data_IF_798841089418
#
_entry.id   IF_798841089418
#
_cell.length_a   1.000
_cell.length_b   1.000
_cell.length_c   1.000
_cell.angle_alpha   90.00
_cell.angle_beta   90.00
_cell.angle_gamma   90.00
#
_symmetry.space_group_name_H-M   'P 1'
#
loop_
_entity.id
_entity.type
_entity.pdbx_description
1 polymer ?
#
# COMPACT_ATOMS: atom_id res chain seq x y z
N UNK A 1 36.17 13.36 2.27
CA UNK A 1 35.40 12.59 2.98
C UNK A 1 35.72 13.13 4.39
N UNK A 2 34.21 14.69 3.81
CA UNK A 2 34.11 15.58 4.53
C UNK A 2 33.15 15.29 5.49
N UNK A 3 32.13 14.14 5.41
CA UNK A 3 30.79 13.78 6.21
C UNK A 3 31.30 13.18 7.20
N UNK A 4 32.38 12.34 7.65
CA UNK A 4 32.98 11.47 8.73
C UNK A 4 33.35 12.65 9.93
N UNK A 5 33.66 14.02 9.61
CA UNK A 5 33.72 14.69 10.76
C UNK A 5 32.46 15.14 11.70
N UNK A 6 31.76 15.18 10.61
CA UNK A 6 30.14 15.46 11.43
C UNK A 6 29.72 13.83 12.13
N UNK A 7 30.36 12.99 12.23
CA UNK A 7 30.05 11.51 12.55
C UNK A 7 28.77 11.34 12.24
N UNK A 8 28.85 11.32 10.91
CA UNK A 8 28.09 10.43 9.72
C UNK A 8 28.90 9.46 8.89
N UNK A 9 28.10 8.25 9.04
CA UNK A 9 29.02 7.56 7.98
C UNK A 9 28.69 7.17 6.58
N UNK A 10 28.86 6.24 6.06
CA UNK A 10 28.81 6.03 4.53
C UNK A 10 27.53 5.86 4.02
N UNK A 11 27.35 5.75 2.68
CA UNK A 11 25.86 5.76 2.19
C UNK A 11 26.01 4.45 1.04
N UNK A 12 25.43 3.20 1.31
CA UNK A 12 25.34 2.37 0.52
C UNK A 12 24.35 2.74 -0.70
N UNK A 13 24.12 1.88 -2.27
CA UNK A 13 23.14 2.05 -3.11
C UNK A 13 22.47 1.04 -2.77
N UNK A 14 21.31 0.70 -3.88
CA UNK A 14 20.70 -0.29 -4.36
C UNK A 14 21.19 -1.56 -4.60
N UNK A 15 22.62 -1.58 -4.89
CA UNK A 15 23.13 -2.41 -4.75
C UNK A 15 23.63 -3.48 -3.43
N UNK A 16 23.52 -2.22 -2.66
CA UNK A 16 24.08 -3.13 -1.05
C UNK A 16 25.85 -2.77 -0.82
N UNK A 17 26.30 -2.08 -2.33
CA UNK A 17 27.65 -1.57 -1.93
C UNK A 17 28.24 -0.58 -0.52
N UNK A 18 29.06 -0.33 -0.18
CA UNK A 18 29.11 0.39 1.19
C UNK A 18 29.09 1.83 0.36
N UNK A 19 29.55 2.18 -0.37
CA UNK A 19 29.78 3.51 -1.01
C UNK A 19 29.68 3.79 -2.41
N UNK A 20 27.76 3.50 -2.55
CA UNK A 20 27.55 3.43 -3.91
C UNK A 20 26.51 4.23 -4.10
N UNK A 21 25.95 4.79 -2.79
CA UNK A 21 24.63 5.29 -3.54
C UNK A 21 25.30 6.76 -3.93
N UNK A 22 25.20 6.85 -4.85
CA UNK A 22 25.77 7.92 -5.59
C UNK A 22 24.25 9.31 -5.73
N UNK A 23 23.75 9.35 -5.12
CA UNK A 23 22.21 10.35 -4.90
C UNK A 23 23.04 11.71 -4.15
N UNK A 24 23.86 11.36 -2.86
CA UNK A 24 24.39 11.72 -1.68
C UNK A 24 26.02 12.07 -1.72
N UNK A 25 26.72 13.11 -1.51
CA UNK A 25 28.02 12.92 -1.20
C UNK A 25 28.71 11.91 -0.59
N UNK A 26 28.10 11.03 0.39
CA UNK A 26 28.47 9.98 1.30
C UNK A 26 28.87 8.37 0.64
N UNK A 27 27.85 8.37 -0.83
CA UNK A 27 28.50 6.99 -1.52
C UNK A 27 29.79 7.44 -2.37
N UNK A 28 30.26 8.09 -1.84
CA UNK A 28 31.37 8.26 -3.00
C UNK A 28 31.55 8.71 -4.42
N UNK A 29 30.76 9.65 -4.81
CA UNK A 29 30.15 10.04 -6.23
C UNK A 29 31.27 10.39 -7.00
N UNK A 30 31.92 11.20 -6.43
CA UNK A 30 32.61 12.06 -7.21
C UNK A 30 34.60 12.03 -6.80
N UNK A 31 35.04 11.79 -7.93
CA UNK A 31 36.89 11.28 -7.65
C UNK A 31 37.32 12.25 -8.16
N UNK A 32 37.33 13.82 -7.38
CA UNK A 32 37.72 14.69 -7.63
C UNK A 32 37.39 16.05 -6.61
N UNK A 33 38.53 17.21 -6.54
CA UNK A 33 38.62 18.17 -5.33
C UNK A 33 38.45 19.31 -6.06
N UNK A 34 37.36 19.50 -7.34
CA UNK A 34 37.09 20.48 -8.04
C UNK A 34 35.86 20.90 -8.52
N UNK A 35 35.07 19.29 -7.99
CA UNK A 35 33.50 19.46 -8.04
C UNK A 35 33.05 18.68 -6.55
N UNK A 36 31.87 18.63 -6.75
CA UNK A 36 31.22 18.67 -5.18
C UNK A 36 30.36 19.27 -4.77
N UNK A 37 29.14 20.19 -5.23
CA UNK A 37 27.76 20.15 -5.04
C UNK A 37 26.80 19.28 -5.16
N UNK A 38 26.91 18.74 -4.16
CA UNK A 38 26.19 17.21 -3.78
C UNK A 38 25.75 17.75 -2.40
N UNK A 39 24.12 17.42 -1.88
CA UNK A 39 24.18 16.81 -0.70
C UNK A 39 23.97 15.81 -0.04
N UNK A 40 23.84 15.96 1.30
CA UNK A 40 23.81 14.62 2.08
C UNK A 40 21.83 13.86 1.76
N UNK A 41 22.05 13.06 2.13
CA UNK A 41 21.14 12.25 1.78
C UNK A 41 20.15 12.29 3.18
N UNK A 42 18.53 12.31 2.88
CA UNK A 42 17.51 12.03 3.90
C UNK A 42 17.77 11.85 5.38
N UNK A 43 18.52 10.35 5.26
CA UNK A 43 18.80 9.64 6.91
C UNK A 43 20.00 10.62 7.08
N UNK A 44 21.10 11.49 6.73
CA UNK A 44 21.95 12.50 6.97
C UNK A 44 21.63 13.63 7.31
N UNK A 45 20.54 13.94 6.89
CA UNK A 45 19.73 15.43 6.94
C UNK A 45 18.86 15.06 7.95
N UNK A 46 18.52 13.73 8.46
CA UNK A 46 17.49 13.72 10.01
C UNK A 46 18.46 13.86 10.79
N UNK A 47 19.85 13.08 10.62
CA UNK A 47 20.66 12.88 12.12
C UNK A 47 21.61 14.12 12.41
N UNK A 48 20.94 15.33 11.27
CA UNK A 48 21.65 16.43 11.27
C UNK A 48 20.89 17.87 12.53
N UNK A 49 21.20 18.36 12.98
CA UNK A 49 20.06 19.59 13.99
C UNK A 49 20.15 20.64 12.68
N UNK A 50 19.93 20.36 11.33
CA UNK A 50 20.55 21.80 10.45
C UNK A 50 18.93 22.37 9.92
N UNK A 51 18.06 21.32 10.23
CA UNK A 51 16.32 21.25 9.85
C UNK A 51 15.75 21.48 11.38
N UNK A 52 16.25 21.27 12.25
CA UNK A 52 15.56 21.79 13.65
C UNK A 52 15.07 23.66 14.37
N UNK A 53 14.14 23.08 14.29
CA UNK A 53 13.73 24.28 14.64
C UNK A 53 12.27 24.81 15.55
N UNK A 54 12.45 25.66 17.02
CA UNK A 54 11.14 25.93 17.62
C UNK A 54 10.20 26.99 16.85
N UNK A 55 9.62 26.99 16.25
CA UNK A 55 8.50 27.88 15.61
C UNK A 55 7.72 27.15 14.59
N UNK A 56 7.03 28.17 13.18
CA UNK A 56 6.03 27.43 12.23
C UNK A 56 6.85 26.35 11.31
N UNK A 57 8.26 26.27 11.14
CA UNK A 57 9.37 25.36 10.75
C UNK A 57 10.04 24.97 11.32
N UNK A 58 9.03 23.56 11.16
CA UNK A 58 10.40 22.11 11.50
C UNK A 58 10.39 21.42 10.52
N UNK A 59 11.22 21.46 9.35
CA UNK A 59 11.88 21.52 7.95
C UNK A 59 11.78 19.12 7.84
N UNK A 60 11.68 18.73 9.39
CA UNK A 60 11.86 17.26 9.92
C UNK A 60 10.35 16.87 10.22
N UNK A 61 9.62 16.29 9.28
CA UNK A 61 8.46 15.38 9.58
C UNK A 61 8.69 14.00 10.12
N UNK A 62 8.15 13.43 11.47
CA UNK A 62 7.94 12.07 11.84
C UNK A 62 6.75 11.75 11.04
N UNK A 63 6.49 11.00 10.37
CA UNK A 63 4.91 9.97 10.10
C UNK A 63 4.97 8.91 10.82
N UNK A 64 4.14 8.48 11.85
CA UNK A 64 3.64 7.54 12.12
C UNK A 64 2.39 6.84 11.33
N UNK A 65 2.69 6.12 10.25
CA UNK A 65 1.82 5.33 9.56
C UNK A 65 0.90 4.07 9.98
N UNK A 66 0.77 4.04 11.27
CA UNK A 66 -0.16 3.19 11.94
C UNK A 66 -1.22 4.09 12.94
N UNK A 67 -0.60 5.60 12.75
CA UNK A 67 -1.98 6.25 13.48
C UNK A 67 -2.70 7.10 12.67
N UNK A 68 -2.09 7.09 11.19
CA UNK A 68 -2.82 7.67 10.05
C UNK A 68 -2.60 6.81 8.82
N UNK A 69 -3.75 6.09 8.59
CA UNK A 69 -3.64 5.04 7.00
C UNK A 69 -2.92 5.55 5.56
N UNK A 70 -2.97 6.86 5.80
CA UNK A 70 -2.64 7.50 4.46
C UNK A 70 -2.49 9.08 5.00
N UNK A 71 -1.33 9.30 4.55
CA UNK A 71 -0.88 10.71 4.87
C UNK A 71 -0.34 11.33 3.42
N UNK A 72 -0.09 12.64 3.40
CA UNK A 72 0.31 12.89 1.94
C UNK A 72 0.91 14.30 2.14
N UNK A 73 1.89 14.99 1.58
CA UNK A 73 3.27 15.46 2.01
C UNK A 73 3.89 16.29 0.57
N UNK A 74 4.20 17.88 0.92
CA UNK A 74 4.29 18.41 -0.46
C UNK A 74 6.47 18.98 -0.14
N UNK A 75 7.58 18.10 -0.29
CA UNK A 75 8.66 18.32 -0.17
C UNK A 75 8.88 19.68 -0.62
N UNK A 76 10.11 20.50 0.01
CA UNK A 76 11.43 20.69 -0.42
C UNK A 76 12.81 20.19 -1.07
N UNK A 77 13.04 20.61 -2.87
CA UNK A 77 13.99 20.17 -3.08
C UNK A 77 15.79 20.69 -1.94
N UNK A 78 16.20 19.34 -1.43
CA UNK A 78 17.11 19.99 -0.82
C UNK A 78 18.43 21.13 -1.35
N UNK A 79 18.00 21.00 -2.45
CA UNK A 79 19.03 21.86 -3.80
C UNK A 79 18.44 22.88 -3.76
N UNK A 80 17.39 23.30 -3.17
CA UNK A 80 16.55 25.01 -3.29
C UNK A 80 16.01 25.48 -1.86
N UNK A 81 16.62 24.41 -0.90
CA UNK A 81 16.04 24.48 0.64
C UNK A 81 15.35 26.47 1.42
N UNK A 82 16.79 26.96 0.84
CA UNK A 82 17.27 28.50 1.05
C UNK A 82 16.16 28.90 0.77
N UNK A 83 15.09 29.01 -0.65
CA UNK A 83 14.25 29.51 -1.13
C UNK A 83 12.88 29.32 -0.46
N UNK A 84 13.04 28.24 0.59
CA UNK A 84 11.56 27.90 1.38
C UNK A 84 11.25 28.83 2.41
N UNK A 85 10.67 29.88 1.77
CA UNK A 85 10.30 31.04 2.81
C UNK A 85 8.87 31.38 2.77
N UNK A 86 8.60 32.00 3.69
CA UNK A 86 6.90 32.37 3.78
C UNK A 86 6.10 33.26 2.53
N UNK A 87 7.01 33.98 1.75
CA UNK A 87 7.01 34.74 0.22
C UNK A 87 7.08 33.33 -0.31
N UNK A 88 7.40 32.40 -0.88
CA UNK A 88 7.38 31.33 -1.80
C UNK A 88 6.26 30.72 -1.51
N UNK A 89 6.04 30.28 -0.08
CA UNK A 89 4.65 29.83 -0.21
C UNK A 89 4.60 29.27 1.32
N UNK A 90 3.35 28.20 1.68
CA UNK A 90 3.52 27.26 2.72
C UNK A 90 5.00 26.74 3.04
N UNK A 91 5.14 26.38 4.23
CA UNK A 91 6.81 25.71 4.57
C UNK A 91 6.16 24.13 4.35
N UNK A 92 7.07 23.87 3.51
CA UNK A 92 7.68 22.65 2.96
C UNK A 92 8.57 21.91 3.81
N UNK A 93 8.97 20.52 4.29
CA UNK A 93 9.72 19.74 4.90
C UNK A 93 11.06 19.30 3.87
N UNK A 94 12.18 19.24 4.31
CA UNK A 94 12.73 19.01 3.59
C UNK A 94 13.15 17.60 3.49
N UNK A 95 12.92 16.81 4.63
CA UNK A 95 12.68 15.35 5.19
C UNK A 95 11.75 14.86 5.94
N UNK A 96 11.45 13.28 5.88
CA UNK A 96 10.63 12.82 5.99
C UNK A 96 10.94 11.38 6.75
N UNK A 97 10.77 11.29 7.91
CA UNK A 97 10.95 10.01 8.73
C UNK A 97 9.88 9.39 9.12
N UNK A 98 9.81 8.07 8.50
CA UNK A 98 8.57 7.21 9.03
C UNK A 98 8.85 6.45 9.92
N UNK A 99 8.17 6.63 10.77
CA UNK A 99 8.53 5.73 12.29
C UNK A 99 8.16 4.12 12.12
N UNK A 100 8.85 3.20 12.66
CA UNK A 100 8.97 1.73 12.05
C UNK A 100 8.84 1.15 13.23
N UNK A 101 8.91 1.41 14.46
CA UNK A 101 8.75 0.74 15.80
C UNK A 101 10.29 -0.31 16.19
N UNK A 102 11.00 0.18 14.66
CA UNK A 102 12.47 -0.88 15.28
C UNK A 102 13.59 0.33 15.29
N UNK A 103 15.12 -0.42 15.40
CA UNK A 103 16.09 0.31 15.24
C UNK A 103 16.51 0.85 14.06
N UNK A 104 15.40 0.87 12.79
CA UNK A 104 15.96 1.21 11.78
C UNK A 104 14.96 2.40 11.06
N UNK A 105 15.09 3.39 10.46
CA UNK A 105 14.73 4.31 10.02
C UNK A 105 14.85 4.35 8.72
N UNK A 106 13.50 4.85 7.93
CA UNK A 106 13.16 5.32 6.47
C UNK A 106 12.98 6.53 6.38
N UNK A 107 13.46 7.50 5.75
CA UNK A 107 13.72 8.65 5.49
C UNK A 107 13.41 8.77 3.95
N UNK A 108 12.59 9.90 3.83
CA UNK A 108 12.17 10.13 2.57
C UNK A 108 12.58 11.93 2.14
N UNK A 109 13.33 11.88 0.78
CA UNK A 109 13.35 13.66 0.47
C UNK A 109 13.09 13.99 -0.84
N UNK A 110 13.05 15.13 -1.49
CA UNK A 110 13.49 15.44 -3.04
C UNK A 110 14.85 16.17 -2.84
N UNK A 111 15.31 15.16 -4.19
CA UNK A 111 16.83 14.99 -4.17
C UNK A 111 17.12 16.32 -5.54
N UNK A 112 16.38 17.36 -5.25
CA UNK A 112 16.44 18.35 -6.57
C UNK A 112 18.14 18.60 -6.89
N UNK A 113 18.26 18.52 -8.34
CA UNK A 113 19.37 19.02 -8.60
C UNK A 113 19.81 20.47 -9.22
N UNK A 114 19.60 21.18 -8.25
CA UNK A 114 19.87 22.49 -7.86
C UNK A 114 20.92 22.94 -7.04
N UNK A 115 21.19 24.35 -6.79
CA UNK A 115 22.32 24.84 -6.03
C UNK A 115 22.90 24.39 -4.99
N UNK A 116 23.21 23.83 -4.34
CA UNK A 116 24.48 23.31 -3.32
C UNK A 116 24.04 21.74 -3.80
N UNK A 117 23.15 21.07 -4.76
CA UNK A 117 22.82 20.07 -4.99
C UNK A 117 22.63 19.90 -6.70
N UNK A 118 23.77 20.34 -6.86
CA UNK A 118 23.64 20.89 -8.99
C UNK A 118 24.13 19.64 -9.32
N UNK A 119 25.20 19.37 -8.66
CA UNK A 119 26.46 18.08 -9.32
C UNK A 119 26.28 16.71 -9.06
N UNK A 120 24.73 16.48 -8.66
CA UNK A 120 24.35 14.92 -8.07
C UNK A 120 24.54 14.39 -9.38
N UNK A 121 25.01 12.64 -8.99
CA UNK A 121 25.16 11.67 -9.93
C UNK A 121 24.07 10.58 -10.30
N UNK A 122 22.99 10.82 -9.08
CA UNK A 122 22.28 9.59 -9.25
C UNK A 122 20.68 10.41 -8.50
N UNK A 123 19.54 10.10 -9.64
CA UNK A 123 18.08 9.94 -8.74
C UNK A 123 17.96 11.74 -8.65
N UNK A 124 18.66 12.70 -9.56
CA UNK A 124 18.77 14.17 -9.82
C UNK A 124 16.86 14.37 -9.70
N UNK A 125 16.19 15.41 -9.39
CA UNK A 125 14.86 15.95 -9.49
C UNK A 125 13.78 14.57 -9.10
N UNK A 126 14.17 13.71 -8.18
CA UNK A 126 13.76 12.29 -8.07
C UNK A 126 12.92 12.51 -6.51
N UNK A 127 12.47 11.50 -6.03
CA UNK A 127 12.41 11.54 -4.62
C UNK A 127 13.20 10.22 -4.09
N UNK A 128 14.08 10.30 -3.18
CA UNK A 128 14.99 8.97 -2.78
C UNK A 128 14.52 9.08 -1.30
N UNK A 129 14.19 7.17 -1.07
CA UNK A 129 13.76 6.67 0.00
C UNK A 129 15.17 6.08 0.90
N UNK A 130 15.79 6.22 1.91
CA UNK A 130 16.79 5.66 2.83
C UNK A 130 16.57 5.06 3.59
N UNK A 131 16.85 3.64 3.98
CA UNK A 131 17.15 3.45 5.38
C UNK A 131 18.52 3.76 5.96
N UNK A 132 18.07 3.89 7.08
CA UNK A 132 19.39 3.81 8.17
C UNK A 132 19.33 3.50 9.77
N UNK A 133 20.07 2.56 10.32
CA UNK A 133 20.14 1.86 11.75
C UNK A 133 19.57 3.20 12.43
N UNK A 134 19.51 2.75 13.78
CA UNK A 134 19.98 3.39 15.05
C UNK A 134 18.63 5.15 14.78
N UNK A 135 17.59 4.49 14.01
CA UNK A 135 16.71 5.40 14.11
C UNK A 135 17.00 6.79 13.00
N UNK A 136 17.97 6.83 12.16
CA UNK A 136 18.87 7.79 11.92
C UNK A 136 19.39 9.06 12.81
N UNK A 137 19.04 9.07 14.37
CA UNK A 137 20.10 9.74 15.55
C UNK A 137 21.03 9.19 15.41
N UNK A 138 22.13 8.55 15.45
CA UNK A 138 23.43 7.69 15.85
C UNK A 138 24.12 7.72 14.44
N UNK A 139 25.61 7.28 14.66
CA UNK A 139 26.11 6.75 13.63
C UNK A 139 25.96 5.33 13.25
N UNK A 140 25.37 5.78 11.98
CA UNK A 140 25.31 4.23 11.10
C UNK A 140 24.83 4.34 9.36
N UNK A 141 25.10 3.25 8.57
CA UNK A 141 25.41 3.35 7.20
C UNK A 141 23.56 3.58 7.02
N UNK A 142 23.62 4.24 5.81
CA UNK A 142 22.69 4.41 5.28
C UNK A 142 22.31 3.83 3.97
N UNK A 143 21.15 3.63 3.69
CA UNK A 143 21.36 2.76 2.22
C UNK A 143 20.16 3.11 1.32
N UNK A 144 20.06 3.56 0.13
CA UNK A 144 19.18 4.08 -0.82
C UNK A 144 18.54 2.58 -1.13
N UNK A 145 17.13 2.56 -1.08
CA UNK A 145 16.51 1.85 -1.32
C UNK A 145 15.51 2.00 -3.19
N UNK A 146 15.22 3.04 -3.28
CA UNK A 146 14.65 3.57 -4.30
C UNK A 146 14.45 5.19 -4.42
N UNK A 147 14.34 5.05 -5.66
CA UNK A 147 14.21 6.57 -6.22
C UNK A 147 12.67 6.80 -7.22
N UNK A 148 11.91 7.68 -6.66
CA UNK A 148 10.99 7.58 -7.83
C UNK A 148 10.97 8.74 -8.50
N UNK A 149 10.49 8.88 -10.16
CA UNK A 149 9.73 9.64 -10.74
C UNK A 149 8.18 9.93 -10.39
N UNK A 150 7.66 10.97 -10.80
CA UNK A 150 6.18 11.06 -10.63
C UNK A 150 5.47 9.95 -11.32
N UNK A 151 4.48 9.52 -10.32
CA UNK A 151 3.80 8.13 -10.58
C UNK A 151 4.25 6.96 -10.24
N UNK A 152 5.54 6.80 -10.03
CA UNK A 152 6.13 5.66 -9.19
C UNK A 152 6.03 5.74 -7.72
N UNK A 153 5.68 4.05 -7.38
CA UNK A 153 5.37 4.22 -6.25
C UNK A 153 6.46 2.91 -5.28
N UNK A 154 7.04 2.68 -4.16
CA UNK A 154 8.05 2.04 -4.03
C UNK A 154 7.13 1.36 -2.94
N UNK A 155 6.99 -0.15 -2.51
CA UNK A 155 6.51 -0.81 -1.44
C UNK A 155 6.93 -1.45 -0.66
N UNK A 156 6.67 -1.77 0.22
CA UNK A 156 7.18 -2.55 1.70
C UNK A 156 6.38 -3.36 2.20
N UNK A 157 6.66 -4.34 1.84
CA UNK A 157 5.74 -5.59 2.28
C UNK A 157 5.72 -6.50 3.28
N UNK A 158 4.42 -6.62 4.14
CA UNK A 158 4.55 -6.97 5.68
C UNK A 158 5.22 -6.00 6.80
N UNK A 159 5.21 -4.48 6.45
CA UNK A 159 5.93 -3.45 6.91
C UNK A 159 5.56 -3.34 8.58
N UNK A 160 7.31 -3.26 9.12
CA UNK A 160 7.19 -3.69 10.46
C UNK A 160 6.38 -4.83 11.12
N UNK A 161 6.85 -6.24 10.34
CA UNK A 161 5.95 -7.47 10.66
C UNK A 161 4.11 -6.97 10.83
N UNK A 162 3.75 -6.27 10.43
CA UNK A 162 2.05 -6.38 10.76
C UNK A 162 1.04 -7.17 10.07
N UNK A 163 1.95 -7.23 8.84
CA UNK A 163 1.34 -8.12 7.89
C UNK A 163 0.37 -6.64 6.90
N UNK A 164 0.43 -5.51 6.72
CA UNK A 164 0.26 -4.47 6.22
C UNK A 164 1.17 -4.03 5.16
N UNK A 165 0.86 -3.55 3.82
CA UNK A 165 1.62 -3.50 3.48
C UNK A 165 1.92 -1.46 3.09
N UNK A 166 3.15 -1.19 3.46
CA UNK A 166 3.37 0.41 3.14
C UNK A 166 3.74 1.13 1.66
N UNK A 167 3.01 1.42 1.18
CA UNK A 167 3.45 2.03 -0.02
C UNK A 167 3.68 3.34 0.24
N UNK A 168 4.86 4.09 -0.77
CA UNK A 168 5.55 5.51 -1.00
C UNK A 168 5.42 5.84 -2.31
N UNK A 169 4.59 7.13 -2.47
CA UNK A 169 3.83 7.46 -3.91
C UNK A 169 5.05 8.80 -4.48
N UNK A 170 5.15 8.64 -5.72
CA UNK A 170 5.45 10.32 -6.01
C UNK A 170 4.53 10.64 -6.77
N UNK A 171 3.68 11.87 -5.95
CA UNK A 171 2.06 11.70 -6.80
C UNK A 171 2.68 12.98 -7.66
N UNK A 172 3.16 13.83 -7.23
CA UNK A 172 4.37 14.92 -8.67
C UNK A 172 5.46 15.67 -8.25
N UNK A 173 5.96 15.95 -8.74
CA UNK A 173 7.58 16.78 -9.16
C UNK A 173 6.93 17.96 -10.03
N UNK A 174 7.15 18.88 -9.49
CA UNK A 174 7.10 20.52 -9.61
C UNK A 174 8.32 21.60 -9.73
N UNK A 175 9.35 21.31 -11.18
CA UNK A 175 10.51 21.87 -11.45
C UNK A 175 9.99 23.22 -11.94
N UNK A 176 8.96 23.79 -12.12
CA UNK A 176 8.62 25.25 -12.60
C UNK A 176 8.37 26.28 -11.92
N UNK A 177 8.06 25.86 -10.39
CA UNK A 177 8.49 27.16 -9.38
C UNK A 177 9.74 26.85 -8.81
N UNK A 178 10.00 27.89 -8.42
CA UNK A 178 11.36 28.05 -7.23
C UNK A 178 10.97 28.48 -5.92
N UNK A 179 10.99 27.66 -4.79
CA UNK A 179 11.55 26.12 -4.70
C UNK A 179 10.78 25.11 -5.68
N UNK A 180 11.87 24.05 -6.06
CA UNK A 180 10.91 23.14 -6.73
C UNK A 180 10.32 22.23 -5.54
N UNK A 181 9.20 21.89 -5.46
CA UNK A 181 8.69 21.11 -4.69
C UNK A 181 8.31 19.67 -5.58
N UNK A 182 7.96 17.95 -4.40
CA UNK A 182 7.64 17.23 -4.57
C UNK A 182 6.79 16.49 -3.97
N UNK A 183 5.13 16.71 -4.46
CA UNK A 183 4.05 15.68 -3.42
C UNK A 183 4.20 14.28 -3.68
N UNK A 184 4.15 13.71 -2.22
CA UNK A 184 4.23 12.49 -1.96
C UNK A 184 3.22 12.07 -1.07
N UNK A 185 2.63 10.50 -1.29
CA UNK A 185 1.96 10.13 -0.68
C UNK A 185 2.07 8.75 0.15
N UNK A 186 1.86 8.59 1.58
CA UNK A 186 2.63 7.70 2.13
C UNK A 186 0.96 6.81 2.55
N UNK A 187 0.93 5.48 2.15
CA UNK A 187 -0.05 4.69 3.14
C UNK A 187 0.13 3.17 3.05
N UNK A 188 -0.40 3.02 4.23
CA UNK A 188 -0.66 1.76 5.16
C UNK A 188 -1.85 1.10 4.86
N UNK A 189 -1.63 -0.07 3.54
CA UNK A 189 -2.75 -0.88 3.41
C UNK A 189 -2.98 -2.24 3.83
N UNK A 190 -3.70 -3.17 4.09
CA UNK A 190 -3.96 -3.85 4.38
C UNK A 190 -3.67 -4.65 2.73
N UNK A 191 -3.23 -5.91 2.33
CA UNK A 191 -2.33 -6.52 1.44
C UNK A 191 -3.96 -6.91 1.10
N UNK A 192 -4.20 -7.01 -0.43
CA UNK A 192 -5.07 -7.43 -0.77
C UNK A 192 -4.94 -8.33 -1.76
N UNK A 193 -5.41 -10.09 -1.14
CA UNK A 193 -5.01 -11.07 -1.82
C UNK A 193 -6.61 -11.17 -2.68
N UNK A 194 -5.55 -11.39 -3.62
CA UNK A 194 -6.99 -11.86 -4.90
C UNK A 194 -6.36 -13.63 -4.55
N UNK A 195 -7.98 -13.99 -4.01
CA UNK A 195 -7.44 -15.64 -4.35
C UNK A 195 -9.11 -15.97 -5.05
N UNK A 196 -8.52 -16.91 -5.98
CA UNK A 196 -9.47 -17.37 -6.85
C UNK A 196 -10.08 -18.45 -6.49
N UNK A 197 -11.41 -18.90 -5.65
CA UNK A 197 -11.78 -20.02 -5.28
C UNK A 197 -11.50 -20.85 -6.40
N UNK A 198 -12.33 -20.56 -7.67
CA UNK A 198 -12.40 -21.75 -8.70
C UNK A 198 -12.55 -20.62 -9.91
N UNK A 199 -12.09 -21.29 -11.11
CA UNK A 199 -11.97 -20.40 -12.28
C UNK A 199 -13.13 -21.07 -13.11
N UNK A 200 -13.88 -20.30 -13.83
CA UNK A 200 -15.24 -21.06 -14.63
C UNK A 200 -14.26 -20.71 -16.13
N UNK A 201 -14.62 -21.61 -17.04
CA UNK A 201 -13.97 -21.55 -18.07
C UNK A 201 -14.37 -20.29 -19.22
N UNK A 202 -15.21 -19.55 -18.83
CA UNK A 202 -16.15 -18.69 -19.95
C UNK A 202 -16.66 -17.23 -18.60
N UNK A 203 -16.48 -16.33 -19.53
CA UNK A 203 -16.52 -14.94 -18.79
C UNK A 203 -15.78 -14.32 -18.55
N UNK A 204 -15.66 -13.01 -18.19
CA UNK A 204 -14.86 -12.04 -17.88
C UNK A 204 -15.05 -11.11 -16.97
N UNK A 205 -14.39 -11.19 -15.77
CA UNK A 205 -13.75 -10.62 -14.30
C UNK A 205 -14.52 -9.40 -14.59
N UNK A 206 -14.90 -9.16 -13.39
CA UNK A 206 -15.73 -7.66 -12.92
C UNK A 206 -15.01 -7.04 -12.02
N UNK A 207 -15.05 -5.87 -11.93
CA UNK A 207 -14.15 -4.81 -10.54
C UNK A 207 -14.48 -5.36 -9.54
N UNK A 208 -13.28 -5.81 -8.72
CA UNK A 208 -13.72 -5.96 -7.48
C UNK A 208 -14.84 -5.11 -6.21
N UNK A 209 -15.56 -5.03 -5.41
CA UNK A 209 -16.83 -4.05 -5.15
C UNK A 209 -16.09 -4.51 -3.58
N UNK A 210 -16.34 -3.25 -2.22
CA UNK A 210 -16.08 -3.16 -1.14
C UNK A 210 -17.40 -2.57 -0.26
N UNK A 211 -17.52 -2.44 0.70
CA UNK A 211 -18.47 -2.00 1.47
C UNK A 211 -17.37 -0.55 2.50
N UNK A 212 -15.90 -0.50 1.87
CA UNK A 212 -15.45 0.52 2.58
C UNK A 212 -14.61 0.14 3.42
N UNK A 213 -14.26 1.61 4.57
CA UNK A 213 -13.33 1.13 5.47
C UNK A 213 -13.66 0.39 6.59
N UNK A 214 -13.14 -0.81 7.13
CA UNK A 214 -13.55 -1.29 8.77
C UNK A 214 -14.66 -2.23 8.34
N UNK A 215 -15.59 -2.74 6.92
CA UNK A 215 -16.15 -3.43 6.40
C UNK A 215 -16.16 -4.67 6.00
N UNK A 216 -16.16 -5.63 6.47
CA UNK A 216 -16.18 -7.09 6.37
C UNK A 216 -17.37 -7.79 5.92
N UNK A 217 -17.03 -8.67 5.00
CA UNK A 217 -17.80 -9.65 4.48
C UNK A 217 -18.27 -10.45 5.40
N UNK A 218 -19.84 -10.19 5.67
CA UNK A 218 -20.70 -11.61 7.03
C UNK A 218 -21.85 -11.87 6.60
N UNK A 219 -22.21 -11.52 5.02
CA UNK A 219 -23.40 -12.60 4.70
C UNK A 219 -23.03 -12.34 3.23
N UNK A 220 -23.99 -13.77 2.56
CA UNK A 220 -23.78 -13.51 0.82
C UNK A 220 -25.53 -14.52 0.41
N UNK A 221 -25.80 -14.12 -0.14
CA UNK A 221 -27.04 -14.38 -0.88
C UNK A 221 -27.13 -14.44 -2.70
N UNK A 222 -27.46 -15.62 -3.09
CA UNK A 222 -27.43 -16.41 -4.65
C UNK A 222 -28.46 -15.73 -5.23
N UNK A 223 -28.73 -15.45 -6.38
CA UNK A 223 -30.01 -15.12 -7.06
C UNK A 223 -29.55 -16.34 -8.57
N UNK A 224 -30.94 -17.39 -8.25
CA UNK A 224 -31.07 -18.53 -9.02
C UNK A 224 -32.42 -18.94 -9.81
N UNK A 225 -32.20 -19.40 -10.37
CA UNK A 225 -33.48 -20.14 -11.22
C UNK A 225 -33.90 -21.85 -10.43
N UNK A 226 -35.24 -21.43 -9.94
CA UNK A 226 -36.08 -22.97 -10.16
C UNK A 226 -35.69 -23.66 -11.37
N UNK A 227 -35.67 -24.76 -10.66
CA UNK A 227 -35.81 -26.25 -11.68
C UNK A 227 -37.05 -26.14 -13.00
N UNK A 228 -37.12 -25.68 -14.34
CA UNK A 228 -38.05 -25.97 -15.31
C UNK A 228 -37.86 -27.56 -15.72
N UNK A 229 -37.67 -28.15 -14.89
CA UNK A 229 -38.14 -29.89 -15.73
C UNK A 229 -37.59 -30.37 -16.89
N UNK A 230 -36.46 -29.43 -17.54
CA UNK A 230 -36.56 -29.30 -18.89
C UNK A 230 -35.35 -28.30 -19.27
N UNK A 231 -34.49 -28.30 -19.00
CA UNK A 231 -33.04 -26.96 -19.30
C UNK A 231 -32.27 -27.07 -18.09
N UNK A 232 -30.87 -26.10 -18.27
CA UNK A 232 -30.46 -25.56 -17.01
C UNK A 232 -30.32 -25.32 -15.85
N UNK A 233 -31.40 -26.13 -15.20
CA UNK A 233 -32.31 -25.29 -14.20
C UNK A 233 -31.84 -25.19 -12.70
N UNK A 234 -30.34 -24.92 -12.32
CA UNK A 234 -29.61 -24.11 -11.23
C UNK A 234 -28.53 -23.14 -11.47
N UNK A 235 -28.23 -23.03 -12.22
CA UNK A 235 -27.62 -21.82 -12.44
C UNK A 235 -27.52 -20.59 -11.62
N UNK A 236 -26.15 -20.30 -10.70
CA UNK A 236 -26.17 -18.82 -10.12
C UNK A 236 -26.10 -17.52 -11.44
N UNK A 237 -26.71 -16.47 -11.11
CA UNK A 237 -27.19 -15.41 -12.05
C UNK A 237 -26.79 -14.18 -11.38
N UNK A 238 -26.38 -14.27 -10.00
CA UNK A 238 -26.46 -12.93 -8.73
C UNK A 238 -25.70 -13.39 -7.68
N UNK A 239 -25.08 -12.61 -7.29
CA UNK A 239 -24.29 -12.28 -5.81
C UNK A 239 -24.74 -10.93 -5.24
N UNK A 240 -24.97 -11.37 -3.93
CA UNK A 240 -25.68 -10.14 -2.69
C UNK A 240 -24.22 -10.13 -1.74
N UNK A 241 -23.44 -9.66 -1.45
CA UNK A 241 -22.87 -9.75 0.17
C UNK A 241 -23.48 -8.48 0.94
N UNK A 242 -23.30 -8.93 2.43
CA UNK A 242 -23.31 -8.74 3.03
C UNK A 242 -22.38 -8.17 3.84
N UNK A 243 -21.77 -6.45 4.55
CA UNK A 243 -20.78 -6.26 4.49
C UNK A 243 -21.10 -5.97 6.53
N UNK A 244 -20.59 -6.43 7.17
CA UNK A 244 -20.74 -5.82 8.60
C UNK A 244 -19.29 -5.04 9.24
N UNK A 245 -19.54 -4.00 9.87
CA UNK A 245 -18.64 -2.99 10.50
C UNK A 245 -17.78 -3.74 11.21
N UNK A 246 -16.65 -3.90 11.34
CA UNK A 246 -15.68 -4.41 12.34
C UNK A 246 -16.23 -4.27 13.45
N UNK A 247 -16.25 -2.67 14.07
CA UNK A 247 -16.19 -2.16 15.52
C UNK A 247 -17.58 -2.72 15.94
N UNK A 248 -18.74 -2.85 15.13
CA UNK A 248 -20.14 -2.47 15.77
C UNK A 248 -20.83 -3.20 14.46
N UNK A 249 -20.94 -4.14 14.99
CA UNK A 249 -21.69 -5.45 13.91
C UNK A 249 -22.99 -5.04 13.37
N UNK A 250 -23.69 -4.10 13.97
CA UNK A 250 -25.27 -3.87 13.79
C UNK A 250 -24.83 -2.82 12.52
N UNK A 251 -24.29 -2.24 11.93
CA UNK A 251 -24.01 -1.31 11.56
C UNK A 251 -23.55 -2.28 9.95
N UNK A 252 -24.27 -2.55 9.29
CA UNK A 252 -24.50 -3.06 8.04
C UNK A 252 -24.99 -2.75 6.63
N UNK A 253 -24.23 -2.91 5.54
CA UNK A 253 -24.59 -2.97 4.29
C UNK A 253 -24.78 -4.06 3.33
N UNK A 254 -25.48 -3.91 2.16
CA UNK A 254 -25.36 -4.90 1.08
C UNK A 254 -24.95 -4.35 0.28
N UNK A 255 -23.78 -4.60 -0.50
CA UNK A 255 -23.05 -4.59 -1.69
C UNK A 255 -23.79 -5.29 -2.63
N UNK A 256 -23.82 -5.39 -4.03
CA UNK A 256 -25.08 -5.77 -4.95
C UNK A 256 -22.99 -6.18 -6.19
N UNK A 257 -22.89 -6.99 -6.07
CA UNK A 257 -21.97 -7.31 -6.40
C UNK A 257 -22.09 -7.66 -8.16
N UNK A 258 -23.25 -8.96 -8.64
CA UNK A 258 -23.47 -8.61 -9.67
C UNK A 258 -25.12 -8.91 -9.71
N UNK A 259 -26.40 -8.33 -9.54
CA UNK A 259 -27.48 -8.50 -9.61
C UNK A 259 -28.18 -9.44 -10.47
N UNK A 260 -27.49 -9.83 -11.62
CA UNK A 260 -28.16 -10.85 -12.86
C UNK A 260 -29.82 -10.33 -12.96
N UNK A 261 -30.22 -11.24 -14.19
CA UNK A 261 -31.16 -10.69 -14.51
C UNK A 261 -32.37 -12.13 -14.77
N UNK A 262 -31.81 -12.67 -13.88
CA UNK A 262 -33.36 -14.12 -14.24
C UNK A 262 -32.92 -14.95 -12.66
N UNK A 263 -33.98 -15.68 -12.38
CA UNK A 263 -33.90 -16.57 -11.30
C UNK A 263 -34.70 -15.19 -9.59
N UNK A 264 -34.82 -16.09 -8.73
CA UNK A 264 -35.32 -15.47 -7.63
C UNK A 264 -34.00 -15.31 -6.30
N UNK A 265 -34.22 -14.12 -5.72
CA UNK A 265 -33.09 -14.15 -4.56
C UNK A 265 -33.45 -15.36 -3.28
N UNK A 266 -32.45 -15.96 -3.22
CA UNK A 266 -32.51 -16.78 -2.08
C UNK A 266 -32.88 -15.64 -0.71
N UNK A 267 -32.76 -16.71 0.54
CA UNK A 267 -32.69 -15.84 2.04
C UNK A 267 -31.06 -15.65 1.88
N UNK A 268 -30.73 -14.09 2.56
CA UNK A 268 -29.45 -14.13 2.79
C UNK A 268 -28.89 -14.82 3.84
N UNK A 269 -27.76 -15.54 3.88
CA UNK A 269 -27.23 -16.37 4.78
C UNK A 269 -25.91 -15.45 5.56
N UNK A 270 -26.79 -15.26 6.61
CA UNK A 270 -25.31 -14.36 7.97
C UNK A 270 -24.78 -15.37 8.59
N UNK A 271 -23.26 -14.69 8.13
CA UNK A 271 -22.49 -15.22 9.82
C UNK A 271 -23.06 -14.88 10.95
N UNK A 272 -22.59 -15.84 12.30
CA UNK A 272 -22.91 -15.17 13.55
C UNK A 272 -22.81 -13.80 13.69
N UNK A 273 -23.17 -13.21 14.74
CA UNK A 273 -22.36 -12.16 15.41
C UNK A 273 -20.76 -12.37 15.53
N UNK A 274 -20.26 -11.35 15.00
CA UNK A 274 -18.31 -11.35 15.40
C UNK A 274 -18.01 -11.73 14.57
N UNK A 275 -18.01 -12.45 13.68
CA UNK A 275 -17.98 -13.75 12.55
C UNK A 275 -17.97 -13.00 11.11
N UNK A 276 -17.11 -13.80 10.32
CA UNK A 276 -16.68 -12.99 9.49
C UNK A 276 -16.47 -13.38 8.46
N UNK A 277 -16.49 -13.65 6.97
CA UNK A 277 -16.48 -14.56 6.10
C UNK A 277 -14.48 -14.71 5.54
N UNK A 278 -14.73 -15.51 5.43
CA UNK A 278 -12.92 -16.04 5.32
C UNK A 278 -12.02 -16.96 4.59
N UNK A 279 -13.34 -17.48 4.07
CA UNK A 279 -13.06 -18.46 2.76
C UNK A 279 -14.39 -18.68 2.06
N UNK A 280 -14.58 -19.59 1.00
CA UNK A 280 -15.87 -19.74 0.40
C UNK A 280 -15.50 -21.34 -0.22
N UNK A 281 -16.81 -22.05 -0.40
CA UNK A 281 -16.48 -23.25 -1.69
C UNK A 281 -17.72 -23.18 -2.22
N UNK A 282 -17.32 -23.34 -3.74
CA UNK A 282 -18.74 -23.76 -4.68
C UNK A 282 -18.74 -25.08 -4.92
N UNK A 283 -19.66 -24.83 -5.60
CA UNK A 283 -20.44 -26.08 -6.21
C UNK A 283 -19.79 -25.99 -8.10
N UNK A 284 -19.21 -26.77 -8.48
CA UNK A 284 -19.50 -27.06 -10.10
C UNK A 284 -19.11 -27.99 -10.54
N UNK A 285 -19.69 -28.18 -11.82
CA UNK A 285 -19.44 -29.46 -12.68
C UNK A 285 -18.49 -29.91 -13.67
N UNK A 286 -17.34 -30.36 -13.88
CA UNK A 286 -16.41 -30.56 -14.23
C UNK A 286 -17.24 -30.96 -16.10
N UNK A 287 -16.35 -30.07 -16.76
CA UNK A 287 -16.47 -30.56 -18.10
C UNK A 287 -16.97 -31.75 -18.91
N UNK A 288 -18.15 -31.94 -19.46
CA UNK A 288 -18.27 -34.05 -19.92
C UNK A 288 -18.40 -33.48 -21.36
N UNK A 289 -17.71 -32.47 -21.88
CA UNK A 289 -17.14 -32.37 -23.51
C UNK A 289 -18.32 -32.21 -24.22
N UNK A 290 -19.47 -32.69 -24.24
CA UNK A 290 -20.72 -32.68 -25.14
C UNK A 290 -22.05 -32.14 -24.62
N UNK A 291 -22.11 -31.61 -23.18
CA UNK A 291 -23.09 -30.84 -22.21
C UNK A 291 -22.92 -29.60 -22.08
N UNK A 292 -23.71 -28.52 -21.74
CA UNK A 292 -23.24 -26.97 -21.46
C UNK A 292 -22.83 -27.51 -19.42
N UNK A 293 -21.63 -27.51 -19.83
CA UNK A 293 -20.93 -27.93 -18.59
C UNK A 293 -20.00 -26.36 -18.15
N UNK A 294 -20.94 -25.43 -17.19
CA UNK A 294 -19.92 -24.32 -16.66
C UNK A 294 -20.72 -23.20 -15.93
N UNK A 295 -21.14 -23.57 -15.30
CA UNK A 295 -22.20 -22.63 -13.97
C UNK A 295 -22.17 -22.84 -12.55
N UNK A 296 -22.17 -21.81 -12.37
CA UNK A 296 -21.74 -22.16 -10.49
C UNK A 296 -23.24 -22.56 -9.95
N UNK A 297 -23.04 -23.49 -9.24
CA UNK A 297 -24.36 -24.14 -9.31
C UNK A 297 -24.63 -24.73 -7.44
N UNK A 298 -23.59 -23.60 -6.66
CA UNK A 298 -23.29 -24.03 -5.27
C UNK A 298 -22.76 -22.94 -4.33
N UNK A 299 -22.99 -22.21 -3.35
CA UNK A 299 -22.36 -21.31 -2.52
C UNK A 299 -22.48 -22.24 -0.95
N UNK A 300 -20.97 -22.24 -0.54
CA UNK A 300 -21.11 -21.95 0.96
C UNK A 300 -19.76 -20.97 1.27
N UNK A 301 -20.12 -20.38 2.66
CA UNK A 301 -19.23 -18.90 2.87
C UNK A 301 -18.52 -19.93 4.56
N UNK A 302 -17.40 -19.93 4.17
CA UNK A 302 -16.90 -20.19 5.92
C UNK A 302 -16.44 -19.04 6.87
N UNK A 303 -17.51 -19.17 7.64
CA UNK A 303 -17.63 -17.74 8.69
C UNK A 303 -16.80 -18.18 9.38
N UNK A 304 -15.49 -16.85 9.92
CA UNK A 304 -14.27 -17.43 10.99
C UNK A 304 -14.62 -16.11 12.39
N UNK A 305 -14.49 -16.44 13.43
CA UNK A 305 -14.90 -15.26 14.82
C UNK A 305 -13.65 -14.54 14.23
N UNK A 306 -13.76 -13.28 14.55
CA UNK A 306 -13.13 -11.78 15.00
C UNK A 306 -11.97 -12.42 16.04
N UNK A 307 -12.35 -12.66 17.53
CA UNK A 307 -11.94 -12.62 18.37
C UNK A 307 -10.98 -13.83 18.47
N UNK A 308 -11.75 -15.00 18.28
CA UNK A 308 -11.34 -16.63 18.51
C UNK A 308 -10.85 -17.00 16.80
N UNK A 309 -10.08 -16.98 16.58
CA UNK A 309 -9.41 -17.27 14.99
C UNK A 309 -9.63 -18.80 15.11
N UNK A 310 -9.64 -19.48 16.26
CA UNK A 310 -9.96 -21.04 15.73
C UNK A 310 -11.03 -21.52 15.43
N UNK A 311 -12.50 -20.67 15.87
CA UNK A 311 -13.81 -20.97 15.82
C UNK A 311 -14.13 -20.35 14.33
N UNK A 312 -14.66 -21.53 13.78
CA UNK A 312 -15.07 -21.71 12.20
C UNK A 312 -16.28 -22.15 11.91
N UNK A 313 -16.90 -22.13 10.42
CA UNK A 313 -18.07 -22.97 10.73
C UNK A 313 -18.01 -22.57 9.14
N UNK A 314 -18.77 -23.54 8.48
CA UNK A 314 -19.49 -23.37 6.83
C UNK A 314 -21.15 -23.14 7.25
N UNK A 315 -21.22 -22.32 6.27
CA UNK A 315 -22.50 -21.99 5.91
C UNK A 315 -22.72 -22.59 4.33
N UNK A 316 -24.07 -22.86 4.05
CA UNK A 316 -24.66 -22.92 2.80
C UNK A 316 -25.62 -21.73 2.55
N UNK A 317 -25.02 -21.19 1.64
CA UNK A 317 -25.67 -19.94 1.08
C UNK A 317 -26.94 -20.84 -0.13
N UNK A 318 -26.03 -21.21 -0.83
CA UNK A 318 -27.42 -22.14 -1.86
C UNK A 318 -26.53 -23.72 -2.31
N UNK A 319 -27.02 -24.90 -1.96
CA UNK A 319 -26.09 -25.88 -2.61
C UNK A 319 -26.46 -27.02 -3.36
N UNK A 320 -27.12 -26.37 -4.42
CA UNK A 320 -27.21 -26.85 -5.81
C UNK A 320 -27.72 -28.31 -5.66
N UNK A 321 -27.82 -28.78 -6.99
CA UNK A 321 -27.99 -30.43 -7.11
C UNK A 321 -27.32 -30.74 -7.81
N UNK A 322 -26.46 -30.36 -8.36
CA UNK A 322 -24.95 -31.16 -9.54
C UNK A 322 -24.00 -30.27 -9.13
N UNK A 323 -22.78 -30.97 -9.72
CA UNK A 323 -21.54 -30.76 -9.54
C UNK A 323 -20.83 -31.63 -8.00
N UNK A 324 -19.61 -31.11 -7.82
CA UNK A 324 -18.60 -31.13 -6.84
C UNK A 324 -18.34 -29.65 -5.71
N UNK A 325 -18.53 -29.86 -4.88
CA UNK A 325 -17.83 -28.95 -3.55
C UNK A 325 -15.94 -29.05 -3.95
N UNK A 326 -15.45 -27.74 -4.63
CA UNK A 326 -14.91 -27.20 -4.62
C UNK A 326 -14.28 -26.21 -3.44
#
# INVERSE_FOLDING_TARGET
MTGQNFNLAHSGGMDGGELSDHTCLMGNPLESDEVGKMCFNPAKNWQLDWYDGQGPGDYKILVDPFQTETSSFQLVGIGEYDTNTAEAGPNHPVVIKIETHNSTGIFLGFNRAAGPNAENKEAGDEITIIEAGNGGMYYSQSYLKAHLLTGETYTYNNFASSGKILKITADSIDLTANPGVATITIALTIPTFENVIWNGDWGDWWPSKSAGQDYWACGAQLRVEGGQAGGDDTAANGIKMMFCKSVDWSKQETVSIHDGIWGDWSSMVMCPEGYYIDGAQVRFEDSCGNCDDTALNGLRIRCRSRENKSKKQYLTVHAGWWGEWK
#
